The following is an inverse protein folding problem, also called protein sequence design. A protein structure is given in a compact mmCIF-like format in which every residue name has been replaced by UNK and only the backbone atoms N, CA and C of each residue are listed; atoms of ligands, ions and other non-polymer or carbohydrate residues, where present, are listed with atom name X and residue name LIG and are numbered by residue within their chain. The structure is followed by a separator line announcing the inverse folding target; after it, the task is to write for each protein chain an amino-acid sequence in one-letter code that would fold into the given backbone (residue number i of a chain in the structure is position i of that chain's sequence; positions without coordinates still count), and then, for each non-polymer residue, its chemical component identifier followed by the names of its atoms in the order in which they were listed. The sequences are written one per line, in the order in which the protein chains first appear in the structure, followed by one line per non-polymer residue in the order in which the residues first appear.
data_IF_560280225908
#
_entry.id   IF_560280225908
#
_cell.length_a   1.000
_cell.length_b   1.000
_cell.length_c   1.000
_cell.angle_alpha   90.00
_cell.angle_beta   90.00
_cell.angle_gamma   90.00
#
_symmetry.space_group_name_H-M   'P 1'
#
loop_
_entity.id
_entity.type
_entity.pdbx_description
1 polymer ?
#
# COMPACT_ATOMS: atom_id res chain seq x y z
N UNK A 1 9.15 30.95 -15.69
CA UNK A 1 8.39 30.03 -15.26
C UNK A 1 9.26 29.26 -15.31
N UNK A 2 9.56 28.66 -13.44
CA UNK A 2 9.91 27.83 -13.17
C UNK A 2 9.11 26.37 -12.39
N UNK A 3 7.86 25.57 -13.14
CA UNK A 3 7.28 24.86 -12.72
C UNK A 3 8.11 23.07 -13.25
N UNK A 4 7.90 21.96 -12.24
CA UNK A 4 7.74 21.03 -12.72
C UNK A 4 6.40 20.33 -12.52
N UNK A 5 5.90 19.65 -13.55
CA UNK A 5 4.72 18.45 -13.80
C UNK A 5 5.51 16.98 -13.99
N UNK A 6 5.02 15.84 -13.12
CA UNK A 6 6.03 14.56 -12.90
C UNK A 6 4.52 13.73 -12.68
N UNK A 7 5.02 12.95 -13.31
CA UNK A 7 3.87 11.87 -13.31
C UNK A 7 4.47 10.26 -12.31
N UNK A 8 3.77 9.91 -11.84
CA UNK A 8 4.16 8.97 -10.93
C UNK A 8 3.44 7.24 -11.02
N UNK A 9 4.33 6.58 -11.21
CA UNK A 9 3.34 5.61 -11.26
C UNK A 9 3.71 4.63 -10.41
N UNK A 10 3.63 3.78 -9.41
CA UNK A 10 3.76 2.92 -8.21
C UNK A 10 4.49 1.28 -9.33
N UNK A 11 5.49 1.31 -8.29
CA UNK A 11 6.36 -0.04 -9.20
C UNK A 11 7.04 -0.15 -10.43
N UNK A 12 6.59 1.02 -10.93
CA UNK A 12 7.52 1.39 -12.33
C UNK A 12 8.70 1.50 -12.25
N UNK A 13 9.39 2.26 -10.92
CA UNK A 13 10.57 2.31 -10.90
C UNK A 13 11.61 1.15 -10.66
N UNK A 14 10.90 0.44 -10.10
CA UNK A 14 11.56 -0.53 -9.26
C UNK A 14 11.49 -1.95 -10.94
N UNK A 15 10.60 -1.83 -11.47
CA UNK A 15 10.77 -2.70 -12.39
C UNK A 15 11.84 -2.34 -13.78
N UNK A 16 12.02 -1.33 -13.77
CA UNK A 16 13.07 -0.44 -14.69
C UNK A 16 14.36 -0.89 -14.06
N UNK A 17 14.72 -0.56 -12.58
CA UNK A 17 16.38 -0.34 -11.98
C UNK A 17 16.02 -1.97 -10.90
N UNK A 18 16.00 -2.96 -10.94
CA UNK A 18 15.56 -3.85 -9.92
C UNK A 18 16.84 -3.46 -8.78
N UNK A 19 17.78 -2.65 -8.87
CA UNK A 19 18.75 -2.49 -7.74
C UNK A 19 18.23 -1.44 -6.82
N UNK A 20 17.72 -0.76 -7.54
CA UNK A 20 17.25 0.80 -6.84
C UNK A 20 15.61 0.49 -6.83
N UNK A 21 15.17 -0.50 -6.98
CA UNK A 21 14.01 -0.77 -6.67
C UNK A 21 13.63 -1.81 -5.05
N UNK A 22 14.78 -2.54 -5.07
CA UNK A 22 15.10 -2.98 -3.63
C UNK A 22 15.67 -1.90 -2.75
N UNK A 23 16.29 -0.46 -3.04
CA UNK A 23 16.76 0.20 -2.24
C UNK A 23 15.25 0.77 -1.71
N UNK A 24 14.39 1.31 -2.76
CA UNK A 24 13.59 1.98 -2.40
C UNK A 24 12.33 1.01 -1.51
N UNK A 25 12.63 -0.42 -1.53
CA UNK A 25 11.59 -0.66 -0.90
C UNK A 25 11.96 -1.24 1.06
N UNK A 26 13.23 -1.27 1.21
CA UNK A 26 13.92 -1.26 2.19
C UNK A 26 13.84 0.42 2.92
N UNK A 27 14.05 1.63 1.84
CA UNK A 27 13.77 2.62 2.61
C UNK A 27 12.49 2.82 3.51
N UNK A 28 11.20 1.91 2.55
CA UNK A 28 9.92 2.12 2.78
C UNK A 28 9.49 1.39 4.20
N UNK A 29 10.57 0.03 3.94
CA UNK A 29 10.48 -0.80 4.89
C UNK A 29 11.00 -0.28 6.53
N UNK A 30 12.21 0.73 6.66
CA UNK A 30 12.79 1.41 7.39
C UNK A 30 12.08 2.39 8.03
N UNK A 31 11.08 3.47 7.28
CA UNK A 31 10.19 4.35 8.19
C UNK A 31 9.00 3.35 8.43
N UNK A 32 8.75 1.92 8.17
CA UNK A 32 7.62 1.62 9.06
C UNK A 32 8.28 0.65 10.19
N UNK A 33 9.23 0.28 10.59
CA UNK A 33 9.99 -0.34 11.65
C UNK A 33 10.80 0.77 12.78
N UNK A 34 11.05 2.03 11.94
CA UNK A 34 10.94 3.41 12.47
C UNK A 34 9.49 4.16 13.40
N UNK A 35 8.66 3.00 12.85
CA UNK A 35 7.29 4.01 13.46
C UNK A 35 6.84 4.93 12.70
N UNK A 36 7.41 5.46 11.85
CA UNK A 36 7.02 6.49 11.26
C UNK A 36 5.70 6.40 10.23
N UNK A 37 5.20 5.27 9.78
CA UNK A 37 4.18 4.75 9.28
C UNK A 37 3.32 4.68 9.94
N UNK A 38 1.83 5.58 10.01
CA UNK A 38 0.65 5.28 11.33
C UNK A 38 -0.69 4.50 10.13
N UNK A 39 -0.75 3.55 9.66
CA UNK A 39 -1.52 3.09 9.07
C UNK A 39 -3.06 2.77 9.87
N UNK A 40 -3.87 3.32 8.97
CA UNK A 40 -5.45 3.51 9.57
C UNK A 40 -6.02 1.78 8.44
N UNK A 41 -6.18 0.67 9.47
CA UNK A 41 -6.81 -0.17 9.24
C UNK A 41 -8.09 -0.17 9.86
N UNK A 42 -9.18 0.23 8.80
CA UNK A 42 -10.65 0.26 8.78
C UNK A 42 -11.15 -0.97 9.58
N UNK A 43 -10.58 -2.16 8.69
CA UNK A 43 -11.36 -3.54 9.38
C UNK A 43 -10.21 -4.85 8.60
N UNK A 44 -10.14 -5.97 9.28
CA UNK A 44 -9.73 -6.98 8.98
C UNK A 44 -10.86 -7.84 8.85
N UNK A 45 -10.39 -8.97 7.84
CA UNK A 45 -11.44 -9.63 7.58
C UNK A 45 -10.95 -11.77 7.36
N UNK A 46 -11.17 -12.83 7.83
CA UNK A 46 -10.64 -13.75 7.55
C UNK A 46 -10.67 -14.07 5.96
N UNK A 47 -9.59 -14.84 5.97
CA UNK A 47 -9.80 -15.73 4.38
C UNK A 47 -10.64 -16.31 3.66
N UNK A 48 -11.72 -16.50 4.36
CA UNK A 48 -13.12 -17.55 3.87
C UNK A 48 -13.74 -16.17 3.85
N UNK A 49 -13.61 -15.21 4.47
CA UNK A 49 -14.10 -13.55 3.87
C UNK A 49 -13.88 -12.98 3.09
N UNK A 50 -12.98 -13.42 1.97
CA UNK A 50 -12.45 -12.59 1.39
C UNK A 50 -13.46 -11.65 0.21
N UNK A 51 -14.65 -12.67 -0.21
CA UNK A 51 -15.62 -12.25 -1.20
C UNK A 51 -16.36 -10.51 -0.53
N UNK A 52 -16.37 -10.68 0.90
CA UNK A 52 -17.31 -9.92 1.63
C UNK A 52 -16.20 -8.87 1.97
N UNK A 53 -14.69 -8.60 2.26
CA UNK A 53 -13.83 -7.65 2.08
C UNK A 53 -13.76 -6.93 0.88
N UNK A 54 -13.92 -7.80 -0.46
CA UNK A 54 -13.84 -7.09 -1.60
C UNK A 54 -15.16 -6.41 -1.99
N UNK A 55 -16.54 -7.15 -1.48
CA UNK A 55 -17.88 -6.31 -1.58
C UNK A 55 -17.60 -4.70 -0.68
N UNK A 56 -17.54 -5.00 0.57
CA UNK A 56 -17.29 -3.99 1.30
C UNK A 56 -16.37 -2.46 0.52
N UNK A 57 -14.87 -2.90 -0.47
CA UNK A 57 -14.30 -2.03 -0.62
C UNK A 57 -14.96 -1.73 -1.58
N UNK A 58 -15.69 -2.53 -2.66
CA UNK A 58 -17.03 -1.92 -3.59
C UNK A 58 -17.80 -1.01 -3.64
N UNK A 59 -18.37 -1.23 -2.13
CA UNK A 59 -19.17 -0.42 -1.62
C UNK A 59 -18.86 1.11 -0.84
N UNK A 60 -17.26 1.30 -0.71
CA UNK A 60 -16.67 2.14 -0.92
C UNK A 60 -16.70 2.64 0.77
N UNK A 61 -17.30 1.52 1.64
CA UNK A 61 -17.57 1.65 3.26
C UNK A 61 -15.91 1.69 3.78
N UNK A 62 -14.77 1.35 2.73
CA UNK A 62 -13.81 1.99 3.88
C UNK A 62 -13.24 3.05 3.59
N UNK A 63 -12.69 3.15 4.51
CA UNK A 63 -11.61 5.10 5.07
C UNK A 63 -9.98 4.30 5.68
N UNK A 64 -9.53 4.16 5.08
CA UNK A 64 -7.96 3.85 4.99
C UNK A 64 -7.69 2.62 3.89
N UNK A 65 -7.26 1.10 5.06
CA UNK A 65 -7.55 0.34 4.46
C UNK A 65 -7.91 -1.01 4.97
N UNK A 66 -8.20 -2.20 4.14
CA UNK A 66 -8.77 -3.36 4.76
C UNK A 66 -8.07 -4.45 4.14
N UNK A 67 -7.83 -5.09 5.33
CA UNK A 67 -6.79 -6.52 5.02
C UNK A 67 -7.40 -7.93 5.40
N UNK A 68 -6.95 -8.95 4.37
CA UNK A 68 -7.31 -10.38 4.71
C UNK A 68 -6.42 -11.23 5.10
N UNK A 69 -6.74 -11.50 6.72
CA UNK A 69 -5.94 -12.02 7.20
C UNK A 69 -6.32 -13.56 7.28
N UNK A 70 -4.62 -14.20 7.66
CA UNK A 70 -4.83 -16.03 7.79
C UNK A 70 -5.25 -16.79 8.99
N UNK A 71 -5.95 -16.16 9.76
CA UNK A 71 -5.77 -16.40 11.28
C UNK A 71 -7.57 -16.10 11.13
#
# INVERSE_FOLDING_TARGET
KGFSIVGVRAGEFGRRDPVKGKENIEAVKKLADEGNLKPHICKTFKLEEAKEAIKFLSERKLVGKVAVVME
#
